data_IF_228656691089
#
_entry.id   IF_228656691089
#
_cell.length_a   1.000
_cell.length_b   1.000
_cell.length_c   1.000
_cell.angle_alpha   90.00
_cell.angle_beta   90.00
_cell.angle_gamma   90.00
#
_symmetry.space_group_name_H-M   'P 1'
#
loop_
_entity.id
_entity.type
_entity.pdbx_description
1 polymer ?
#
# COMPACT_ATOMS: atom_id res chain seq x y z
N UNK A 1 54.49 -16.61 -10.45
CA UNK A 1 52.88 -17.58 -10.47
C UNK A 1 52.31 -16.18 -10.01
N UNK A 2 51.43 -15.84 -10.90
CA UNK A 2 50.62 -14.96 -10.81
C UNK A 2 50.38 -13.82 -9.84
N UNK A 3 50.59 -12.49 -9.62
CA UNK A 3 50.15 -11.82 -8.76
C UNK A 3 48.84 -11.05 -9.21
N UNK A 4 48.65 -11.21 -10.57
CA UNK A 4 47.17 -11.13 -11.52
C UNK A 4 46.29 -11.95 -11.60
N UNK A 5 46.27 -12.74 -10.14
CA UNK A 5 44.73 -13.49 -9.98
C UNK A 5 44.13 -12.70 -8.66
N UNK A 6 44.47 -11.94 -7.53
CA UNK A 6 44.27 -11.57 -6.86
C UNK A 6 43.15 -10.59 -6.91
N UNK A 7 43.69 -9.69 -7.99
CA UNK A 7 43.03 -8.19 -8.44
C UNK A 7 41.79 -8.72 -9.49
N UNK A 8 41.47 -9.55 -9.94
CA UNK A 8 40.51 -10.32 -10.54
C UNK A 8 39.18 -11.04 -9.49
N UNK A 9 39.90 -11.60 -8.55
CA UNK A 9 38.98 -12.39 -7.85
C UNK A 9 38.50 -11.15 -6.49
N UNK A 10 38.60 -10.16 -6.02
CA UNK A 10 38.30 -9.17 -5.72
C UNK A 10 37.43 -8.15 -6.34
N UNK A 11 37.70 -8.02 -7.58
CA UNK A 11 36.63 -7.36 -8.31
C UNK A 11 35.35 -8.19 -8.55
N UNK A 12 35.75 -9.73 -8.68
CA UNK A 12 34.49 -10.73 -8.78
C UNK A 12 33.80 -10.63 -7.23
N UNK A 13 34.15 -10.89 -6.35
CA UNK A 13 34.11 -10.90 -4.91
C UNK A 13 33.29 -9.22 -4.86
N UNK A 14 33.19 -8.49 -5.41
CA UNK A 14 33.19 -6.75 -4.86
C UNK A 14 31.45 -6.54 -5.95
N UNK A 15 31.30 -7.16 -7.25
CA UNK A 15 30.11 -7.68 -8.30
C UNK A 15 29.54 -8.40 -7.54
N UNK A 16 29.66 -9.50 -6.80
CA UNK A 16 28.87 -10.53 -6.51
C UNK A 16 27.94 -9.74 -4.75
N UNK A 17 29.35 -9.10 -4.24
CA UNK A 17 28.33 -8.43 -3.26
C UNK A 17 27.79 -7.33 -3.58
N UNK A 18 27.74 -6.56 -4.73
CA UNK A 18 26.93 -5.71 -4.98
C UNK A 18 25.74 -6.19 -5.49
N UNK A 19 26.05 -7.11 -6.13
CA UNK A 19 24.92 -8.00 -6.84
C UNK A 19 23.57 -8.60 -5.84
N UNK A 20 24.38 -8.68 -4.82
CA UNK A 20 23.46 -9.14 -3.38
C UNK A 20 23.36 -8.31 -2.53
N UNK A 21 23.94 -7.38 -2.61
CA UNK A 21 23.45 -5.92 -1.84
C UNK A 21 21.76 -5.50 -3.19
N UNK A 22 21.93 -5.55 -4.18
CA UNK A 22 21.36 -4.93 -5.38
C UNK A 22 20.16 -6.13 -5.12
N UNK A 23 19.92 -7.26 -4.62
CA UNK A 23 18.78 -8.31 -4.38
C UNK A 23 17.82 -7.32 -3.33
N UNK A 24 17.95 -6.43 -2.56
CA UNK A 24 16.81 -5.65 -1.96
C UNK A 24 15.97 -5.17 -2.99
N UNK A 25 14.64 -6.01 -3.02
CA UNK A 25 13.87 -5.48 -4.14
C UNK A 25 13.54 -4.04 -3.60
N UNK A 26 13.88 -3.13 -4.85
CA UNK A 26 13.30 -1.77 -4.74
C UNK A 26 11.79 -2.23 -5.32
N UNK A 27 10.85 -1.51 -4.48
CA UNK A 27 9.51 -1.19 -5.32
C UNK A 27 9.21 -0.36 -6.43
N UNK A 28 8.40 -1.62 -7.33
CA UNK A 28 7.91 -0.99 -8.09
C UNK A 28 7.59 0.50 -8.60
N UNK A 29 8.29 1.01 -9.78
CA UNK A 29 7.19 2.80 -10.03
C UNK A 29 6.51 2.80 -10.62
N UNK A 30 5.77 1.61 -11.18
CA UNK A 30 4.36 1.45 -11.86
C UNK A 30 3.28 0.59 -11.49
N UNK A 31 3.38 0.54 -9.86
CA UNK A 31 2.41 -0.04 -9.19
C UNK A 31 1.99 0.27 -7.69
N UNK A 32 1.16 0.05 -7.42
CA UNK A 32 0.49 0.50 -5.45
C UNK A 32 0.47 -0.29 -4.92
N UNK A 33 0.72 -0.62 -3.68
CA UNK A 33 1.20 -1.62 -2.62
C UNK A 33 0.08 -1.27 -1.91
N UNK A 34 -0.77 -2.31 -1.59
CA UNK A 34 -1.82 -2.37 -0.72
C UNK A 34 -2.20 -3.58 0.69
N UNK A 35 -2.68 -3.45 2.07
CA UNK A 35 -2.63 -4.85 2.56
C UNK A 35 -3.95 -4.93 2.20
N UNK A 36 -3.73 -6.61 2.47
CA UNK A 36 -4.63 -7.80 2.04
C UNK A 36 -5.63 -7.27 3.20
N UNK A 37 -5.46 -7.36 4.60
CA UNK A 37 -6.63 -7.44 5.44
C UNK A 37 -7.76 -7.14 5.16
N UNK A 38 -9.38 -7.64 5.44
CA UNK A 38 -10.29 -7.40 5.38
C UNK A 38 -10.81 -7.45 6.79
N UNK A 39 -11.81 -6.46 6.83
CA UNK A 39 -12.43 -6.42 8.03
C UNK A 39 -13.85 -7.37 8.17
N UNK A 40 -13.60 -8.65 8.83
CA UNK A 40 -14.64 -9.14 9.12
C UNK A 40 -16.00 -9.14 9.59
N UNK A 41 -16.94 -10.17 9.91
CA UNK A 41 -18.54 -9.57 10.59
C UNK A 41 -18.45 -9.55 12.18
N UNK A 42 -17.12 -10.35 12.64
CA UNK A 42 -16.79 -9.65 13.62
C UNK A 42 -16.36 -8.64 14.56
N UNK A 43 -15.50 -7.81 13.85
CA UNK A 43 -14.63 -7.38 13.46
C UNK A 43 -13.39 -7.36 13.77
N UNK A 44 -12.98 -8.27 13.12
CA UNK A 44 -11.44 -8.88 13.13
C UNK A 44 -10.86 -8.94 11.74
N UNK A 45 -9.57 -8.13 12.03
CA UNK A 45 -8.89 -8.55 10.71
C UNK A 45 -7.70 -8.82 10.67
N UNK A 46 -7.66 -10.29 10.21
CA UNK A 46 -6.48 -10.97 10.13
C UNK A 46 -5.42 -10.68 8.86
N UNK A 47 -3.96 -10.67 9.25
CA UNK A 47 -3.07 -9.84 8.91
C UNK A 47 -2.08 -11.23 8.63
N UNK A 48 -2.13 -11.70 7.36
CA UNK A 48 -0.77 -12.45 7.36
C UNK A 48 0.71 -12.12 8.23
N UNK A 49 0.95 -13.13 8.74
CA UNK A 49 2.37 -13.03 9.19
C UNK A 49 3.30 -12.70 8.46
N UNK A 50 3.17 -13.03 7.36
CA UNK A 50 4.61 -12.66 6.51
C UNK A 50 4.51 -10.79 6.22
N UNK A 51 3.28 -10.56 5.66
CA UNK A 51 2.73 -9.21 5.62
C UNK A 51 3.45 -8.26 6.78
N UNK A 52 2.76 -8.88 8.14
CA UNK A 52 2.74 -8.15 8.91
C UNK A 52 4.81 -8.08 9.30
N UNK A 53 5.09 -9.23 9.23
CA UNK A 53 6.69 -8.95 9.23
C UNK A 53 7.20 -7.94 7.66
N UNK A 54 6.71 -7.68 6.68
CA UNK A 54 7.01 -7.06 5.76
C UNK A 54 7.03 -5.34 6.39
N UNK A 55 6.04 -5.34 6.86
CA UNK A 55 5.42 -4.05 7.47
C UNK A 55 5.93 -3.25 8.50
N UNK A 56 7.07 -4.29 9.60
CA UNK A 56 7.45 -4.05 10.36
C UNK A 56 9.17 -3.54 9.78
N UNK A 57 9.26 -4.23 8.84
CA UNK A 57 10.57 -3.94 7.93
C UNK A 57 10.50 -2.87 7.48
N UNK A 58 9.50 -2.31 7.31
CA UNK A 58 9.25 -1.02 6.03
C UNK A 58 9.52 -1.46 4.73
N UNK A 59 8.99 -2.50 4.37
CA UNK A 59 9.17 -3.34 2.85
C UNK A 59 7.59 -2.52 2.20
N UNK A 60 7.83 -2.97 1.30
CA UNK A 60 6.48 -2.07 -0.01
C UNK A 60 5.38 -3.29 0.63
N UNK A 61 4.16 -3.54 0.88
CA UNK A 61 2.74 -4.46 1.51
C UNK A 61 3.01 -5.28 0.08
N UNK A 62 2.79 -6.73 0.61
CA UNK A 62 3.18 -7.70 -0.02
C UNK A 62 2.12 -8.17 -1.31
N UNK A 63 1.10 -7.02 -1.50
CA UNK A 63 -0.02 -6.98 -2.75
C UNK A 63 0.55 -5.67 -3.50
N UNK A 64 0.44 -5.73 -4.93
CA UNK A 64 0.34 -4.49 -5.37
C UNK A 64 -0.42 -4.81 -6.78
N UNK A 65 -0.86 -3.36 -7.14
CA UNK A 65 -2.00 -3.01 -8.49
C UNK A 65 -1.01 -2.24 -9.29
N UNK A 66 -0.68 -2.35 -10.78
CA UNK A 66 -0.81 -1.65 -11.73
C UNK A 66 -1.25 -0.82 -11.39
N UNK A 67 -0.76 0.68 -11.69
CA UNK A 67 -1.30 1.92 -11.81
C UNK A 67 -2.18 1.91 -12.92
N UNK A 68 -1.52 1.49 -14.36
CA UNK A 68 -2.33 2.11 -15.31
C UNK A 68 -3.42 1.08 -15.43
N UNK A 69 -3.35 -0.20 -14.76
CA UNK A 69 -4.64 -0.87 -14.75
C UNK A 69 -5.99 0.01 -14.26
N UNK A 70 -5.94 0.80 -13.36
CA UNK A 70 -7.04 1.31 -12.75
C UNK A 70 -7.59 2.42 -13.69
N UNK A 71 -9.03 2.46 -13.56
CA UNK A 71 -9.90 3.52 -14.33
C UNK A 71 -9.42 4.44 -14.62
N UNK A 72 -9.55 5.51 -15.35
CA UNK A 72 -9.34 7.19 -15.40
C UNK A 72 -10.72 7.86 -14.50
N UNK A 73 -10.65 8.64 -13.87
CA UNK A 73 -11.61 9.34 -13.39
C UNK A 73 -12.53 10.12 -14.52
N UNK A 74 -11.52 11.25 -15.38
CA UNK A 74 -12.29 11.79 -16.28
C UNK A 74 -12.32 11.01 -17.54
N UNK A 75 -12.99 10.74 -18.35
CA UNK A 75 -13.04 10.60 -19.76
C UNK A 75 -11.99 11.51 -20.74
N UNK A 76 -10.66 10.78 -21.39
CA UNK A 76 -10.01 11.78 -22.41
C UNK A 76 -9.00 12.44 -21.37
N UNK A 77 -8.73 12.58 -20.35
CA UNK A 77 -8.13 13.18 -19.22
C UNK A 77 -6.85 12.56 -19.68
N UNK A 78 -5.55 12.88 -20.14
CA UNK A 78 -4.49 11.92 -20.16
C UNK A 78 -2.73 12.89 -19.04
N UNK A 79 -2.21 12.69 -19.11
CA UNK A 79 -1.18 12.86 -18.56
C UNK A 79 0.02 14.09 -19.32
N UNK A 80 -0.60 14.23 -20.11
CA UNK A 80 -0.38 15.11 -21.31
C UNK A 80 -1.31 16.53 -21.40
N UNK A 81 -2.33 16.37 -20.36
CA UNK A 81 -3.90 17.24 -20.32
C UNK A 81 -2.81 18.67 -19.51
N UNK A 82 -2.94 19.77 -20.23
CA UNK A 82 -2.46 21.13 -19.71
C UNK A 82 -3.27 21.40 -18.06
N UNK A 83 -3.98 20.69 -17.72
CA UNK A 83 -4.68 20.83 -16.21
C UNK A 83 -5.68 19.48 -15.87
N UNK A 84 -5.49 19.30 -14.64
CA UNK A 84 -6.55 18.33 -13.53
C UNK A 84 -6.76 18.76 -12.62
N UNK A 85 -8.32 19.15 -12.52
CA UNK A 85 -8.31 20.24 -11.03
C UNK A 85 -9.89 19.32 -10.80
N UNK A 86 -9.46 18.03 -10.60
CA UNK A 86 -11.05 17.22 -9.63
C UNK A 86 -11.98 17.85 -8.77
N UNK A 87 -11.10 18.30 -7.49
CA UNK A 87 -11.59 18.86 -6.71
C UNK A 87 -12.27 20.31 -6.55
N UNK A 88 -11.97 21.49 -7.40
CA UNK A 88 -11.99 22.18 -7.50
C UNK A 88 -11.03 23.05 -8.49
N UNK A 89 -11.59 23.93 -9.51
CA UNK A 89 -10.94 24.59 -10.73
C UNK A 89 -10.81 26.05 -10.07
N UNK A 90 -10.98 26.17 -9.00
CA UNK A 90 -10.22 27.65 -8.84
C UNK A 90 -10.29 27.52 -6.98
N UNK A 91 -9.23 28.37 -6.59
CA UNK A 91 -8.78 28.28 -5.26
C UNK A 91 -9.94 28.99 -4.34
N UNK A 92 -10.83 30.25 -4.68
CA UNK A 92 -12.43 30.79 -4.45
C UNK A 92 -13.03 29.29 -4.58
N UNK A 93 -13.30 28.61 -4.98
CA UNK A 93 -14.32 27.43 -5.50
C UNK A 93 -13.83 26.52 -3.81
N UNK A 94 -12.38 26.33 -3.75
CA UNK A 94 -11.83 25.54 -3.06
C UNK A 94 -11.50 25.59 -1.41
N UNK A 95 -11.78 27.12 -1.78
CA UNK A 95 -11.74 27.55 0.17
C UNK A 95 -13.23 27.83 0.21
N UNK A 96 -14.87 27.54 -0.53
CA UNK A 96 -15.71 26.59 0.20
C UNK A 96 -16.22 25.33 0.44
N UNK A 97 -15.20 24.81 0.03
CA UNK A 97 -15.34 23.01 0.83
C UNK A 97 -15.46 22.88 1.77
N UNK A 98 -16.83 21.75 1.70
CA UNK A 98 -16.89 21.46 3.83
C UNK A 98 -15.16 20.72 4.07
N UNK A 99 -14.74 20.13 3.20
CA UNK A 99 -13.66 19.82 3.17
C UNK A 99 -12.16 20.38 4.37
N UNK A 100 -12.51 22.18 3.22
CA UNK A 100 -11.09 22.88 3.63
C UNK A 100 -11.53 23.77 4.83
N UNK A 101 -12.55 23.95 4.96
CA UNK A 101 -13.20 24.39 6.37
C UNK A 101 -12.77 24.38 7.86
N UNK A 102 -12.13 24.75 8.54
CA UNK A 102 -11.73 24.70 10.06
C UNK A 102 -12.78 23.84 10.47
N UNK A 103 -11.83 22.86 11.51
CA UNK A 103 -12.69 21.74 12.56
C UNK A 103 -13.76 23.07 13.36
N UNK A 104 -14.46 22.37 14.46
CA UNK A 104 -14.74 22.82 15.58
C UNK A 104 -14.11 22.70 16.80
N UNK A 105 -14.03 23.33 17.74
CA UNK A 105 -13.51 23.03 19.10
C UNK A 105 -13.52 21.42 19.34
N UNK A 106 -14.96 21.45 19.44
CA UNK A 106 -15.52 19.61 19.71
C UNK A 106 -14.89 18.84 18.79
N UNK A 107 -14.92 18.93 17.58
CA UNK A 107 -14.15 17.99 16.61
C UNK A 107 -12.97 17.59 17.06
N UNK A 108 -12.27 18.98 17.27
CA UNK A 108 -10.22 18.86 17.61
C UNK A 108 -10.02 18.47 19.14
N UNK A 109 -11.53 18.59 19.88
CA UNK A 109 -11.41 17.98 20.90
C UNK A 109 -11.43 16.32 21.18
N UNK A 110 -11.97 15.79 19.84
CA UNK A 110 -11.96 14.12 19.62
C UNK A 110 -10.59 13.81 19.04
N UNK A 111 -9.67 13.43 19.42
CA UNK A 111 -8.29 13.59 19.33
C UNK A 111 -7.95 12.88 17.76
N UNK A 112 -8.62 11.42 17.51
CA UNK A 112 -8.41 10.84 16.44
C UNK A 112 -8.82 11.75 14.63
N UNK A 113 -9.95 13.10 15.35
CA UNK A 113 -10.53 13.50 14.16
C UNK A 113 -9.22 15.02 14.37
N UNK A 114 -8.47 15.39 14.93
CA UNK A 114 -7.95 16.56 15.29
C UNK A 114 -7.59 16.79 14.11
N UNK A 115 -7.27 18.09 13.48
CA UNK A 115 -6.56 18.27 12.18
C UNK A 115 -5.45 18.72 12.58
N UNK A 116 -4.65 18.30 13.27
CA UNK A 116 -2.91 18.34 13.31
C UNK A 116 -2.23 18.31 12.10
N UNK A 117 -1.41 18.90 11.95
CA UNK A 117 -0.41 19.10 10.41
C UNK A 117 0.06 17.42 9.89
N UNK A 118 0.02 16.73 11.34
CA UNK A 118 0.40 15.47 10.54
C UNK A 118 -1.03 14.15 10.46
N UNK A 119 -1.96 14.86 10.37
CA UNK A 119 -2.98 14.21 10.74
C UNK A 119 -4.00 14.92 9.30
N UNK A 120 -4.00 14.51 7.98
CA UNK A 120 -4.60 14.24 6.96
C UNK A 120 -5.49 13.91 6.22
N UNK A 121 -5.51 12.77 7.20
CA UNK A 121 -6.73 11.43 6.99
C UNK A 121 -8.33 12.43 6.61
N UNK A 122 -8.69 13.10 7.32
CA UNK A 122 -9.45 14.11 6.89
C UNK A 122 -9.98 14.69 5.67
N UNK A 123 -8.82 15.72 5.62
CA UNK A 123 -8.54 16.36 4.39
C UNK A 123 -8.31 15.23 3.13
N UNK A 124 -7.85 14.36 2.97
CA UNK A 124 -7.48 13.36 2.47
C UNK A 124 -8.91 12.64 1.64
N UNK A 125 -9.99 12.22 2.83
CA UNK A 125 -11.01 11.36 2.08
C UNK A 125 -12.06 12.45 1.95
N UNK A 126 -12.18 12.98 2.08
CA UNK A 126 -12.62 14.24 1.88
C UNK A 126 -12.56 15.17 0.46
N UNK A 127 -11.52 15.12 -0.30
CA UNK A 127 -11.21 15.53 -1.35
C UNK A 127 -11.01 14.58 -1.79
N UNK A 128 -10.79 12.97 -1.51
CA UNK A 128 -10.91 12.05 -2.83
C UNK A 128 -12.53 11.82 -2.89
N UNK A 129 -13.32 12.31 -2.22
CA UNK A 129 -14.75 11.92 -2.00
C UNK A 129 -15.01 12.97 -3.29
N UNK A 130 -14.52 13.76 -3.47
CA UNK A 130 -14.85 15.30 -4.10
C UNK A 130 -14.47 14.87 -5.47
N UNK A 131 -13.11 14.48 -5.59
CA UNK A 131 -12.36 14.21 -7.06
C UNK A 131 -13.41 12.97 -7.40
N UNK A 132 -13.43 11.95 -6.60
CA UNK A 132 -14.13 10.37 -7.57
C UNK A 132 -15.97 10.93 -7.91
N UNK A 133 -16.51 11.15 -7.10
CA UNK A 133 -17.79 11.25 -6.71
C UNK A 133 -18.65 12.52 -6.90
N UNK A 134 -18.03 13.88 -7.17
CA UNK A 134 -18.19 15.44 -6.66
C UNK A 134 -19.08 15.70 -5.93
N UNK A 135 -19.27 14.74 -4.61
CA UNK A 135 -19.91 15.39 -3.78
C UNK A 135 -19.01 15.59 -2.51
N UNK A 136 -19.31 16.91 -1.57
CA UNK A 136 -18.54 17.94 -0.94
C UNK A 136 -19.07 17.20 0.03
N UNK A 137 -18.73 17.07 0.95
CA UNK A 137 -18.78 16.35 2.70
C UNK A 137 -17.53 16.59 3.27
N UNK A 138 -18.42 16.83 5.03
CA UNK A 138 -17.12 16.92 5.64
C UNK A 138 -16.73 15.15 6.11
N UNK A 139 -15.73 14.72 5.82
CA UNK A 139 -15.90 13.54 6.36
C UNK A 139 -16.35 13.25 7.62
N UNK A 140 -17.07 11.70 8.31
CA UNK A 140 -17.16 11.06 9.61
C UNK A 140 -15.88 10.29 9.89
N UNK A 141 -15.18 10.57 10.28
CA UNK A 141 -13.64 9.78 11.52
C UNK A 141 -14.59 9.06 12.22
N UNK A 142 -15.09 9.63 13.14
CA UNK A 142 -15.63 8.69 14.59
C UNK A 142 -16.57 7.43 13.79
N UNK A 143 -17.46 7.76 12.45
CA UNK A 143 -18.20 6.62 11.40
C UNK A 143 -17.22 5.61 11.54
N UNK A 144 -16.05 6.30 11.10
CA UNK A 144 -14.98 4.70 10.73
C UNK A 144 -14.10 4.52 11.26
N UNK A 145 -13.72 5.13 12.42
CA UNK A 145 -13.30 4.39 13.92
C UNK A 145 -14.13 3.20 14.18
N UNK A 146 -15.39 3.43 14.59
CA UNK A 146 -16.84 2.72 15.07
C UNK A 146 -16.82 1.57 14.48
N UNK A 147 -17.45 1.71 12.96
CA UNK A 147 -17.39 0.96 11.67
C UNK A 147 -15.75 -0.04 11.77
N UNK A 148 -14.88 0.32 12.38
CA UNK A 148 -13.53 -0.42 12.16
C UNK A 148 -12.88 -1.61 12.95
N UNK A 149 -12.08 -1.93 12.75
CA UNK A 149 -11.18 -3.34 13.34
C UNK A 149 -11.90 -3.19 15.24
N UNK A 150 -12.19 -4.14 16.12
CA UNK A 150 -12.31 -4.33 17.15
C UNK A 150 -10.95 -5.24 17.68
N UNK A 151 -10.27 -5.81 17.01
CA UNK A 151 -9.14 -6.91 17.53
C UNK A 151 -8.50 -6.81 15.56
N UNK A 152 -6.99 -6.71 16.22
CA UNK A 152 -6.02 -6.88 14.69
C UNK A 152 -5.56 -8.13 15.34
N UNK A 153 -5.42 -9.10 14.25
CA UNK A 153 -4.15 -10.26 14.79
C UNK A 153 -3.81 -11.27 13.08
N UNK A 154 -2.17 -11.25 14.01
CA UNK A 154 -1.51 -12.33 12.47
C UNK A 154 -2.18 -13.60 12.72
N UNK A 155 -2.63 -14.32 11.37
CA UNK A 155 -3.10 -15.92 10.72
C UNK A 155 -1.63 -15.92 10.16
N UNK A 156 -1.63 -17.39 9.96
CA UNK A 156 -0.72 -18.22 9.37
C UNK A 156 1.13 -18.29 9.57
N UNK A 157 1.08 -18.26 11.10
CA UNK A 157 2.57 -17.97 12.04
C UNK A 157 3.12 -19.05 11.75
N UNK A 158 4.38 -19.15 11.78
CA UNK A 158 5.55 -20.28 11.72
C UNK A 158 4.93 -20.95 13.01
N UNK A 159 4.35 -22.37 12.89
CA UNK A 159 4.31 -23.11 14.46
C UNK A 159 5.38 -23.11 15.66
N UNK A 160 6.90 -23.14 14.67
CA UNK A 160 7.94 -23.42 15.19
C UNK A 160 8.62 -21.92 15.99
N UNK A 161 7.53 -20.84 15.86
CA UNK A 161 8.02 -19.56 16.34
C UNK A 161 6.65 -18.94 17.17
N UNK A 162 5.91 -18.97 18.14
CA UNK A 162 4.37 -19.03 18.67
C UNK A 162 4.61 -17.57 19.59
N UNK A 163 6.22 -16.74 19.19
CA UNK A 163 6.39 -15.72 20.10
C UNK A 163 5.79 -14.62 19.48
N UNK A 164 5.66 -14.80 17.61
CA UNK A 164 4.95 -14.12 16.74
C UNK A 164 3.68 -13.64 16.25
N UNK A 165 2.78 -14.24 17.62
CA UNK A 165 1.33 -14.48 17.44
C UNK A 165 1.26 -13.19 18.03
N UNK A 166 0.64 -12.73 17.51
CA UNK A 166 0.23 -11.14 17.93
C UNK A 166 -1.61 -11.11 17.59
N UNK A 167 -2.00 -10.39 19.11
CA UNK A 167 -3.15 -10.03 18.84
C UNK A 167 -3.63 -9.02 20.03
N UNK A 168 -4.08 -7.77 18.79
CA UNK A 168 -4.50 -6.62 19.79
C UNK A 168 -5.47 -6.02 19.69
N UNK A 169 -6.25 -5.45 20.86
CA UNK A 169 -7.74 -5.14 20.84
C UNK A 169 -7.83 -3.37 20.46
N UNK A 170 -8.55 -3.26 19.91
CA UNK A 170 -8.43 -1.70 19.21
C UNK A 170 -9.59 -1.41 20.11
N UNK A 171 -9.11 0.26 20.97
CA UNK A 171 -9.74 1.00 21.68
C UNK A 171 -10.55 2.29 20.79
N UNK A 172 -11.35 2.22 21.12
CA UNK A 172 -12.73 2.90 19.89
C UNK A 172 -12.54 4.13 20.96
N UNK A 173 -11.50 5.05 20.87
CA UNK A 173 -12.37 6.75 21.85
C UNK A 173 -11.95 7.86 21.19
N UNK A 174 -12.48 8.87 21.35
CA UNK A 174 -11.94 10.24 21.22
C UNK A 174 -11.19 10.66 22.17
N UNK A 175 -10.51 10.08 23.72
CA UNK A 175 -9.42 10.30 24.32
C UNK A 175 -8.10 9.94 24.21
N UNK A 176 -7.96 9.01 22.95
CA UNK A 176 -6.72 8.24 23.02
C UNK A 176 -6.37 8.35 21.29
N UNK A 177 -5.39 8.44 20.95
CA UNK A 177 -4.72 8.24 19.62
C UNK A 177 -5.21 6.72 19.18
N UNK A 178 -5.73 6.87 18.04
CA UNK A 178 -6.04 5.98 17.27
C UNK A 178 -5.06 5.69 16.21
N UNK A 179 -4.94 4.42 15.65
CA UNK A 179 -3.91 4.00 14.41
C UNK A 179 -4.99 4.09 13.58
N UNK A 180 -4.42 5.56 12.66
CA UNK A 180 -4.77 5.42 11.78
C UNK A 180 -5.20 4.75 9.95
N UNK A 181 -3.87 4.32 10.14
CA UNK A 181 -3.76 2.98 9.32
C UNK A 181 -4.92 1.81 9.64
N UNK A 182 -5.70 1.86 10.24
CA UNK A 182 -6.68 0.91 10.97
C UNK A 182 -7.95 1.26 10.28
N UNK A 183 -8.25 2.83 9.85
CA UNK A 183 -9.62 3.84 9.17
C UNK A 183 -9.37 2.92 7.93
N UNK A 184 -8.46 2.55 6.69
CA UNK A 184 -8.54 1.56 5.62
C UNK A 184 -9.54 0.76 5.65
N UNK A 185 -9.41 -0.29 6.55
CA UNK A 185 -10.38 -1.51 7.05
C UNK A 185 -11.85 -1.03 6.95
N UNK A 186 -12.35 -0.33 7.65
CA UNK A 186 -13.66 0.36 7.80
C UNK A 186 -13.65 1.79 6.63
N UNK A 187 -13.30 2.24 6.20
CA UNK A 187 -13.38 2.83 4.99
C UNK A 187 -13.51 1.88 3.90
N UNK A 188 -12.66 0.26 3.19
CA UNK A 188 -13.21 -0.40 2.82
C UNK A 188 -14.51 -1.03 3.12
N UNK A 189 -15.02 -1.43 4.19
CA UNK A 189 -16.06 -2.16 4.17
C UNK A 189 -17.56 -1.10 4.02
N UNK A 190 -17.44 -0.08 4.79
CA UNK A 190 -18.65 0.92 5.01
C UNK A 190 -18.34 1.74 4.13
N UNK A 191 -17.37 2.38 4.02
CA UNK A 191 -16.94 4.09 3.33
C UNK A 191 -17.43 4.99 4.58
N UNK A 192 -17.24 6.19 3.52
CA UNK A 192 -17.08 7.37 5.21
C UNK A 192 -18.29 8.16 4.63
N UNK A 193 -19.25 8.32 5.31
CA UNK A 193 -20.01 9.40 5.59
C UNK A 193 -20.45 10.86 5.79
N UNK A 194 -20.77 11.47 5.06
CA UNK A 194 -20.45 13.00 6.06
C UNK A 194 -21.15 13.09 7.71
N UNK A 195 -20.56 14.03 8.34
CA UNK A 195 -20.67 14.52 9.51
C UNK A 195 -21.74 14.94 10.08
N UNK A 196 -22.54 15.38 9.20
CA UNK A 196 -23.87 15.74 9.19
C UNK A 196 -25.14 14.65 9.66
N UNK A 197 -24.82 13.42 8.96
CA UNK A 197 -25.46 12.21 9.50
C UNK A 197 -24.77 11.47 10.95
N UNK A 198 -23.46 11.27 11.44
CA UNK A 198 -22.57 10.81 12.05
C UNK A 198 -21.56 11.68 12.10
N UNK A 199 -22.09 12.87 13.48
CA UNK A 199 -20.73 14.15 13.92
C UNK A 199 -19.81 13.40 14.71
N UNK A 200 -18.70 14.56 14.10
CA UNK A 200 -16.95 14.16 14.65
C UNK A 200 -16.75 14.49 16.35
N UNK A 201 -17.79 14.86 16.88
CA UNK A 201 -17.43 15.44 18.58
C UNK A 201 -17.48 13.70 19.33
N UNK A 202 -17.60 12.77 18.91
CA UNK A 202 -18.28 11.68 19.70
C UNK A 202 -18.03 10.54 18.83
N UNK A 203 -17.51 9.22 19.66
CA UNK A 203 -17.49 7.82 19.11
C UNK A 203 -18.84 7.58 18.66
N UNK A 204 -19.93 7.00 17.65
CA UNK A 204 -21.02 6.70 17.85
C UNK A 204 -21.37 5.58 18.50
N UNK A 205 -23.14 5.31 18.61
CA UNK A 205 -23.10 4.10 19.31
C UNK A 205 -23.51 2.79 18.32
N UNK A 206 -24.02 3.43 17.27
CA UNK A 206 -24.16 3.03 15.66
C UNK A 206 -23.47 3.53 14.52
N UNK A 207 -22.88 3.00 13.94
CA UNK A 207 -22.03 3.23 12.73
C UNK A 207 -22.87 3.19 11.21
N UNK A 208 -23.65 2.78 11.55
CA UNK A 208 -24.78 2.08 10.45
C UNK A 208 -26.26 2.54 10.05
N UNK A 209 -26.03 3.66 10.84
CA UNK A 209 -26.94 5.22 10.15
C UNK A 209 -26.85 6.25 11.12
N UNK A 210 -27.62 7.41 10.43
CA UNK A 210 -27.43 8.28 11.09
C UNK A 210 -27.92 8.73 12.39
N UNK A 211 -27.37 9.96 13.00
CA UNK A 211 -27.63 10.00 14.52
C UNK A 211 -29.66 10.86 14.02
N UNK A 212 -29.63 11.37 12.98
CA UNK A 212 -30.71 12.54 12.92
C UNK A 212 -31.27 11.30 11.83
N UNK A 213 -32.63 10.65 12.26
CA UNK A 213 -33.76 9.64 11.23
C UNK A 213 -33.86 10.79 10.17
N UNK A 214 -33.93 11.83 9.97
CA UNK A 214 -34.55 12.75 8.60
C UNK A 214 -33.23 12.69 8.11
N UNK A 215 -31.75 12.18 8.17
CA UNK A 215 -30.57 12.77 7.11
C UNK A 215 -30.81 11.73 6.50
N UNK A 216 -30.67 10.95 5.35
CA UNK A 216 -30.75 9.56 4.40
C UNK A 216 -29.21 9.08 4.77
N UNK A 217 -28.86 8.33 4.88
CA UNK A 217 -27.15 7.47 5.35
C UNK A 217 -26.82 6.76 3.69
N UNK A 218 -25.74 7.97 3.81
CA UNK A 218 -25.08 7.62 2.10
C UNK A 218 -23.75 7.54 2.23
N UNK A 219 -22.50 6.36 2.30
CA UNK A 219 -21.47 6.65 2.25
C UNK A 219 -21.09 6.75 0.91
N UNK A 220 -19.88 6.76 1.13
CA UNK A 220 -18.84 7.12 -0.31
C UNK A 220 -17.25 6.57 -0.33
N UNK A 221 -16.89 6.24 -0.92
CA UNK A 221 -15.87 5.06 -1.41
C UNK A 221 -15.58 3.73 -0.70
N UNK A 222 -16.65 3.21 -0.25
CA UNK A 222 -17.12 1.96 -0.11
C UNK A 222 -16.30 0.93 -0.97
N UNK A 223 -15.77 0.25 -0.22
CA UNK A 223 -14.89 -0.68 -1.38
C UNK A 223 -13.53 -0.19 -1.68
N UNK A 224 -12.98 0.97 -1.47
CA UNK A 224 -11.59 1.89 -1.22
C UNK A 224 -10.79 1.40 -0.51
N UNK A 225 -9.44 0.99 -0.77
CA UNK A 225 -8.14 0.42 -0.07
C UNK A 225 -7.12 2.11 0.05
N UNK A 226 -6.46 1.62 1.09
CA UNK A 226 -5.14 2.65 1.25
C UNK A 226 -3.90 2.23 0.29
N UNK A 227 -3.78 2.80 -0.73
CA UNK A 227 -2.06 2.46 -1.41
C UNK A 227 -1.14 2.98 -1.42
N UNK A 228 0.17 2.54 -1.60
CA UNK A 228 1.46 3.42 -1.37
C UNK A 228 1.84 3.32 -2.71
N UNK A 229 2.36 4.35 -2.91
CA UNK A 229 3.47 3.99 -4.08
C UNK A 229 4.82 4.93 -3.73
N UNK A 230 6.44 4.27 -4.71
CA UNK A 230 7.48 4.50 -4.11
C UNK A 230 8.54 5.22 -5.20
N UNK A 231 8.65 6.45 -5.10
CA UNK A 231 9.67 7.11 -6.06
C UNK A 231 9.14 7.04 -7.17
N UNK A 232 7.89 7.25 -7.67
CA UNK A 232 7.49 7.24 -8.91
C UNK A 232 7.89 8.83 -9.42
N UNK A 233 8.01 9.00 -10.79
CA UNK A 233 8.46 9.87 -11.72
C UNK A 233 7.00 10.94 -12.00
N UNK A 234 7.24 12.48 -11.75
CA UNK A 234 6.05 13.37 -12.41
C UNK A 234 5.27 12.45 -13.59
N UNK A 235 5.64 11.81 -14.51
CA UNK A 235 4.72 11.56 -15.30
C UNK A 235 4.04 10.18 -15.29
N UNK A 236 4.21 9.63 -13.94
CA UNK A 236 3.69 8.70 -13.21
C UNK A 236 2.50 9.11 -12.15
N UNK A 237 2.92 10.10 -11.51
CA UNK A 237 2.49 10.95 -10.58
C UNK A 237 1.06 11.30 -11.57
N UNK A 238 1.09 11.95 -12.45
CA UNK A 238 0.02 12.61 -13.24
C UNK A 238 -0.96 11.23 -13.65
N UNK A 239 0.05 10.17 -13.67
CA UNK A 239 -0.81 8.60 -14.29
C UNK A 239 -1.77 8.43 -13.08
N UNK A 240 -1.36 8.43 -11.99
CA UNK A 240 -1.71 8.03 -10.52
C UNK A 240 -2.73 8.88 -10.47
N UNK A 241 -2.85 10.12 -10.37
CA UNK A 241 -3.91 11.32 -10.20
C UNK A 241 -5.12 11.09 -10.94
N UNK A 242 -5.02 11.11 -12.18
CA UNK A 242 -5.81 10.89 -13.08
C UNK A 242 -7.13 9.42 -12.51
N UNK A 243 -6.70 8.89 -12.19
CA UNK A 243 -7.28 7.70 -11.70
C UNK A 243 -7.71 7.62 -10.14
N UNK A 244 -6.75 7.81 -8.72
CA UNK A 244 -7.06 8.23 -7.83
C UNK A 244 -7.91 9.45 -7.02
N UNK A 245 -7.43 10.31 -8.00
CA UNK A 245 -8.19 12.02 -7.74
C UNK A 245 -7.04 12.77 -6.98
N UNK A 246 -6.93 12.07 -6.14
CA UNK A 246 -5.78 12.93 -4.61
C UNK A 246 -4.86 11.67 -4.43
N UNK A 247 -3.28 12.49 -4.20
CA UNK A 247 -2.33 11.71 -3.77
C UNK A 247 -2.06 12.94 -2.50
N UNK A 248 -1.91 11.75 -1.19
CA UNK A 248 -0.78 12.51 -0.40
C UNK A 248 0.25 11.84 -0.04
N UNK A 249 1.46 12.93 -0.16
CA UNK A 249 2.67 13.05 0.07
C UNK A 249 2.70 12.33 1.45
N UNK A 250 3.95 11.24 0.99
CA UNK A 250 4.63 11.09 3.12
C UNK A 250 5.76 12.00 2.97
N UNK A 251 6.39 12.47 2.66
CA UNK A 251 6.92 14.09 2.63
C UNK A 251 5.91 15.68 3.27
N UNK A 252 5.94 15.53 4.72
CA UNK A 252 4.99 16.77 4.77
C UNK A 252 3.09 16.85 5.02
N UNK A 253 3.06 15.42 4.60
CA UNK A 253 1.21 15.22 4.53
C UNK A 253 0.88 16.14 3.42
N UNK A 254 1.77 16.61 2.74
CA UNK A 254 0.79 17.28 1.59
C UNK A 254 0.21 16.83 0.67
N UNK A 255 -1.24 17.28 0.14
CA UNK A 255 -2.06 16.76 -0.59
C UNK A 255 -1.88 17.57 -2.13
N UNK A 256 -1.56 16.78 -2.73
CA UNK A 256 -1.92 17.10 -4.31
C UNK A 256 -2.83 16.49 -4.90
N UNK A 257 -3.91 17.37 -5.17
CA UNK A 257 -5.12 17.73 -5.99
C UNK A 257 -5.50 18.06 -7.22
N UNK A 258 -4.59 18.17 -8.03
CA UNK A 258 -4.23 18.29 -9.17
C UNK A 258 -3.34 19.01 -9.47
N UNK A 259 -3.34 19.41 -10.91
CA UNK A 259 -1.87 19.87 -11.54
C UNK A 259 -2.28 21.21 -12.47
N UNK A 260 -1.67 22.24 -13.01
CA UNK A 260 -2.40 23.09 -13.71
C UNK A 260 -0.90 24.24 -14.60
N UNK A 261 -0.91 23.68 -15.68
CA UNK A 261 0.47 24.20 -16.58
C UNK A 261 1.55 23.08 -15.94
N UNK A 262 2.28 23.90 -15.31
CA UNK A 262 3.64 23.36 -14.68
C UNK A 262 3.45 23.13 -13.65
N UNK A 263 2.65 23.68 -12.76
CA UNK A 263 2.17 23.89 -11.50
C UNK A 263 1.12 22.11 -10.81
N UNK A 264 2.06 22.07 -10.02
CA UNK A 264 1.32 21.06 -8.95
C UNK A 264 0.15 21.94 -8.30
N UNK A 265 -0.86 21.74 -7.59
CA UNK A 265 -1.87 22.28 -7.22
C UNK A 265 -2.09 21.20 -5.97
N UNK A 266 -1.88 22.28 -4.86
CA UNK A 266 -1.76 21.62 -3.13
C UNK A 266 -3.23 22.21 -2.74
N UNK A 267 -3.24 20.79 -1.97
CA UNK A 267 -3.94 21.29 -0.33
C UNK A 267 -2.97 21.06 1.18
N UNK A 268 -3.02 22.20 1.08
CA UNK A 268 -2.17 22.15 2.43
C UNK A 268 -2.80 22.06 3.69
N UNK A 269 -3.10 21.60 4.56
CA UNK A 269 -3.79 21.72 5.88
C UNK A 269 -2.72 22.55 7.15
N UNK A 270 -3.72 23.48 7.94
CA UNK A 270 -3.04 24.00 9.28
C UNK A 270 -3.20 22.86 10.19
N UNK A 271 -2.71 23.06 11.85
CA UNK A 271 -3.17 22.45 12.38
C UNK A 271 -4.51 22.38 13.02
N UNK A 272 -5.44 22.79 12.36
CA UNK A 272 -6.57 23.14 12.81
C UNK A 272 -7.76 22.20 12.02
N UNK A 273 -7.07 21.82 11.09
CA UNK A 273 -7.45 21.03 9.73
C UNK A 273 -8.31 22.14 8.23
N UNK A 274 -8.01 23.44 8.66
CA UNK A 274 -8.03 23.96 7.23
C UNK A 274 -7.02 24.33 6.71
N UNK A 275 -7.50 23.73 5.46
CA UNK A 275 -5.89 24.20 4.24
C UNK A 275 -6.77 25.32 3.35
N UNK A 276 -4.90 24.91 2.89
CA UNK A 276 -4.85 26.27 1.84
C UNK A 276 -4.33 25.55 0.69
N UNK A 277 -4.93 26.64 -0.49
CA UNK A 277 -4.54 26.33 -1.95
C UNK A 277 -3.20 26.83 -1.91
N UNK A 278 -2.65 25.68 -2.48
CA UNK A 278 -0.76 26.35 -3.00
C UNK A 278 -0.77 25.59 -4.31
N UNK A 279 -0.36 26.52 -5.24
CA UNK A 279 0.94 26.52 -6.36
C UNK A 279 1.85 25.98 -5.99
N UNK A 280 3.02 25.02 -6.88
CA UNK A 280 3.82 24.70 -7.14
C UNK A 280 4.52 24.03 -8.05
N UNK A 281 5.83 24.86 -8.40
CA UNK A 281 6.12 24.40 -9.49
C UNK A 281 6.83 22.84 -9.73
N UNK A 282 6.36 21.52 -10.47
CA UNK A 282 6.74 20.67 -11.02
C UNK A 282 8.24 20.72 -11.31
N UNK A 283 9.07 19.68 -10.56
CA UNK A 283 10.36 19.66 -10.52
C UNK A 283 10.73 18.07 -11.25
N UNK A 284 10.67 18.49 -12.53
CA UNK A 284 10.62 17.31 -13.76
C UNK A 284 12.27 17.06 -13.72
N UNK A 285 13.08 17.22 -13.45
CA UNK A 285 15.01 16.60 -13.81
C UNK A 285 15.02 15.73 -12.30
N UNK A 286 14.32 16.15 -11.01
CA UNK A 286 14.57 15.31 -9.78
C UNK A 286 13.57 15.04 -9.19
N UNK A 287 12.26 15.22 -9.37
CA UNK A 287 11.13 14.96 -8.47
C UNK A 287 10.77 13.44 -8.87
N UNK A 288 11.37 12.85 -7.49
CA UNK A 288 10.74 11.78 -7.09
C UNK A 288 9.68 11.63 -6.10
N UNK A 289 8.44 10.78 -6.80
CA UNK A 289 7.63 10.78 -5.55
C UNK A 289 7.23 9.41 -4.61
N UNK A 290 6.89 9.68 -3.26
CA UNK A 290 6.53 8.97 -2.42
C UNK A 290 5.37 9.38 -2.03
N UNK A 291 3.93 8.30 -1.41
CA UNK A 291 3.03 8.25 -0.73
C UNK A 291 2.38 7.49 -0.81
N UNK A 292 0.79 8.01 -0.60
CA UNK A 292 -0.38 7.17 -0.14
C UNK A 292 -1.33 7.47 -1.73
N UNK A 293 -2.66 6.97 -2.14
CA UNK A 293 -3.40 7.22 -2.78
C UNK A 293 -4.76 6.01 -1.77
N UNK A 294 -6.18 7.04 -1.93
CA UNK A 294 -7.29 5.97 -2.60
C UNK A 294 -7.72 5.60 -3.42
N UNK A 295 -7.69 4.40 -3.65
CA UNK A 295 -8.12 3.71 -5.03
C UNK A 295 -8.76 2.44 -4.47
N UNK A 296 -9.76 1.98 -5.62
CA UNK A 296 -10.81 1.03 -5.48
C UNK A 296 -9.97 -0.19 -6.28
N UNK A 297 -10.34 -1.56 -6.10
CA UNK A 297 -10.18 -2.85 -6.16
C UNK A 297 -10.59 -3.41 -7.15
N UNK A 298 -11.98 -2.96 -7.45
CA UNK A 298 -12.90 -3.63 -8.91
C UNK A 298 -13.33 -2.56 -9.82
N UNK A 299 -12.21 -1.88 -9.61
CA UNK A 299 -12.26 -0.60 -11.12
C UNK A 299 -13.70 -0.40 -11.44
N UNK A 300 -13.96 0.85 -10.43
CA UNK A 300 -15.29 1.35 -10.62
C UNK A 300 -16.07 2.13 -11.85
N UNK A 301 -16.41 1.70 -12.94
CA UNK A 301 -16.57 2.80 -13.69
C UNK A 301 -17.66 3.96 -12.72
N UNK A 302 -16.48 5.69 -13.15
CA UNK A 302 -17.35 6.28 -13.34
C UNK A 302 -19.31 6.44 -13.39
N UNK A 303 -19.46 6.14 -14.13
CA UNK A 303 -21.19 5.78 -14.30
C UNK A 303 -21.79 5.40 -13.56
N UNK A 304 -21.52 4.48 -12.95
CA UNK A 304 -22.34 3.79 -11.55
C UNK A 304 -22.47 4.60 -10.45
N UNK A 305 -22.28 5.53 -10.25
CA UNK A 305 -22.13 6.05 -9.02
C UNK A 305 -23.35 6.72 -8.57
N UNK A 306 -24.45 6.76 -10.03
CA UNK A 306 -25.93 7.54 -9.63
C UNK A 306 -27.03 6.38 -10.17
N UNK A 307 -26.42 5.41 -10.10
CA UNK A 307 -27.82 4.07 -9.94
C UNK A 307 -27.84 3.41 -8.36
N UNK A 308 -29.30 4.56 -7.86
CA UNK A 308 -29.55 4.11 -6.31
C UNK A 308 -29.62 2.62 -6.52
N UNK A 309 -29.24 1.39 -5.98
CA UNK A 309 -29.88 0.76 -5.63
C UNK A 309 -30.68 0.85 -4.29
N UNK A 310 -31.83 1.43 -4.52
CA UNK A 310 -33.11 1.04 -4.18
C UNK A 310 -33.53 -0.25 -3.21
N UNK A 311 -32.66 -0.59 -2.35
CA UNK A 311 -32.60 -1.76 -1.75
C UNK A 311 -34.93 -1.49 -1.64
N UNK A 312 -35.52 -1.80 -2.17
CA UNK A 312 -36.83 -2.36 -1.68
C UNK A 312 -36.93 -3.50 -0.71
N UNK A 313 -37.30 -3.15 0.11
CA UNK A 313 -37.17 -4.51 1.28
C UNK A 313 -38.58 -4.85 0.59
N UNK A 314 -38.43 -6.05 0.32
CA UNK A 314 -39.44 -7.07 -0.28
C UNK A 314 -39.42 -7.87 1.34
N UNK A 315 -40.79 -7.56 1.59
CA UNK A 315 -41.60 -8.08 2.80
C UNK A 315 -41.54 -9.49 2.27
N UNK A 316 -40.59 -10.66 2.72
CA UNK A 316 -40.68 -12.07 2.69
C UNK A 316 -41.89 -12.84 2.30
N UNK A 317 -42.86 -13.16 1.69
CA UNK A 317 -43.70 -13.83 0.97
C UNK A 317 -43.01 -14.58 -0.20
N UNK A 318 -41.85 -15.44 0.43
CA UNK A 318 -41.95 -17.22 0.14
C UNK A 318 -41.79 -17.24 -1.71
N UNK A 319 -40.88 -17.37 -2.66
CA UNK A 319 -40.64 -18.37 -3.71
C UNK A 319 -39.35 -18.75 -3.63
N UNK A 320 -38.84 -19.89 -3.32
CA UNK A 320 -37.46 -20.01 -3.73
C UNK A 320 -37.60 -20.60 -4.90
N UNK A 321 -36.72 -19.43 -6.05
CA UNK A 321 -36.42 -20.23 -7.24
C UNK A 321 -34.87 -20.27 -7.18
N UNK A 322 -35.10 -22.00 -7.61
CA UNK A 322 -33.13 -22.83 -7.56
C UNK A 322 -32.58 -22.33 -8.89
N UNK A 323 -31.60 -21.75 -8.72
CA UNK A 323 -30.40 -21.04 -9.38
C UNK A 323 -29.92 -22.42 -9.52
N UNK A 324 -29.49 -22.71 -11.67
CA UNK A 324 -29.41 -24.06 -11.43
C UNK A 324 -27.37 -23.28 -11.51
N UNK A 325 -26.77 -24.50 -10.80
CA UNK A 325 -25.17 -24.34 -10.34
C UNK A 325 -24.38 -25.14 -11.31
N UNK A 326 -24.85 -25.44 -12.99
CA UNK A 326 -24.62 -26.16 -13.69
C UNK A 326 -23.34 -25.27 -14.69
N UNK A 327 -23.62 -23.67 -14.59
CA UNK A 327 -22.43 -22.64 -15.22
C UNK A 327 -21.24 -22.47 -14.45
N UNK A 328 -21.06 -22.43 -13.79
CA UNK A 328 -19.83 -22.25 -12.56
C UNK A 328 -18.54 -23.47 -13.46
N UNK A 329 -18.89 -24.75 -13.80
CA UNK A 329 -18.14 -25.53 -13.89
C UNK A 329 -17.31 -25.52 -15.10
N UNK A 330 -18.33 -25.26 -16.27
CA UNK A 330 -17.42 -24.85 -17.37
C UNK A 330 -16.34 -23.89 -17.50
N UNK A 331 -16.65 -22.76 -16.48
CA UNK A 331 -15.41 -21.79 -16.30
C UNK A 331 -14.50 -22.74 -15.81
N UNK A 332 -14.36 -23.29 -14.86
CA UNK A 332 -13.29 -23.78 -13.97
C UNK A 332 -12.62 -25.04 -15.40
N UNK A 333 -13.22 -25.90 -15.93
CA UNK A 333 -12.41 -26.33 -16.54
C UNK A 333 -11.66 -25.75 -17.77
N UNK A 334 -12.12 -24.66 -18.08
CA UNK A 334 -11.74 -23.60 -19.38
C UNK A 334 -10.27 -23.05 -18.82
N UNK A 335 -10.37 -22.48 -17.53
CA UNK A 335 -9.12 -22.50 -16.80
C UNK A 335 -8.22 -23.74 -16.59
N UNK A 336 -8.53 -24.63 -15.99
CA UNK A 336 -7.71 -25.42 -16.21
C UNK A 336 -6.78 -26.68 -17.54
N UNK A 337 -7.61 -26.05 -18.25
CA UNK A 337 -7.32 -26.66 -20.03
C UNK A 337 -6.15 -25.55 -19.94
N UNK A 338 -6.20 -24.36 -20.04
CA UNK A 338 -5.44 -23.25 -20.56
C UNK A 338 -3.82 -23.46 -20.06
N UNK A 339 -4.10 -23.19 -18.14
CA UNK A 339 -2.80 -23.42 -17.76
C UNK A 339 -2.21 -24.73 -17.95
N UNK A 340 -2.96 -25.83 -17.88
CA UNK A 340 -2.16 -27.39 -18.80
C UNK A 340 -1.76 -26.95 -20.28
N UNK A 341 -2.02 -26.22 -21.12
CA UNK A 341 -1.34 -25.87 -22.32
C UNK A 341 -0.23 -24.88 -22.43
N UNK A 342 -0.49 -23.95 -21.21
CA UNK A 342 0.59 -23.29 -20.93
C UNK A 342 1.69 -24.33 -20.26
N UNK A 343 1.22 -25.07 -19.91
CA UNK A 343 2.54 -25.41 -18.63
C UNK A 343 3.17 -26.73 -19.87
N UNK A 344 2.79 -27.64 -20.82
CA UNK A 344 3.33 -28.32 -21.47
C UNK A 344 3.91 -27.43 -22.38
N UNK A 345 3.54 -25.97 -23.17
CA UNK A 345 4.28 -25.71 -24.09
C UNK A 345 5.93 -24.91 -23.39
N UNK A 346 6.01 -24.25 -22.24
CA UNK A 346 6.66 -23.94 -21.68
C UNK A 346 7.64 -25.05 -20.80
N UNK A 347 7.64 -26.08 -20.39
CA UNK A 347 8.18 -26.78 -19.27
C UNK A 347 9.64 -27.17 -19.86
N UNK A 348 9.53 -27.19 -21.03
CA UNK A 348 11.35 -27.11 -21.64
C UNK A 348 12.39 -25.58 -20.83
N UNK A 349 11.60 -24.62 -21.18
CA UNK A 349 12.50 -23.38 -20.67
C UNK A 349 12.57 -23.15 -19.15
N UNK A 350 11.33 -23.84 -18.23
CA UNK A 350 11.55 -24.44 -17.04
C UNK A 350 12.65 -25.13 -16.36
N UNK A 351 12.63 -25.67 -16.76
CA UNK A 351 13.91 -27.09 -16.63
C UNK A 351 15.23 -26.39 -17.19
N UNK A 352 15.38 -25.51 -18.20
CA UNK A 352 16.58 -24.71 -18.61
C UNK A 352 16.86 -24.07 -17.66
N UNK A 353 15.82 -23.45 -16.89
CA UNK A 353 16.06 -22.42 -15.63
C UNK A 353 16.83 -22.93 -14.76
N UNK A 354 16.02 -23.95 -14.27
CA UNK A 354 15.98 -24.87 -13.11
C UNK A 354 17.50 -25.48 -13.11
N UNK A 355 17.97 -26.06 -14.48
CA UNK A 355 19.49 -26.82 -14.57
C UNK A 355 20.40 -25.61 -14.39
N UNK A 356 20.15 -24.31 -14.88
CA UNK A 356 21.06 -23.42 -14.97
C UNK A 356 21.25 -22.84 -13.67
N UNK A 357 20.39 -22.91 -12.68
CA UNK A 357 20.48 -22.28 -11.15
C UNK A 357 21.03 -23.57 -10.37
N UNK A 358 20.44 -24.81 -10.56
CA UNK A 358 21.11 -25.72 -9.61
C UNK A 358 23.06 -26.08 -10.22
N UNK A 359 23.10 -25.49 -11.68
CA UNK A 359 24.46 -25.76 -11.99
C UNK A 359 25.48 -24.74 -11.54
N UNK A 360 24.75 -23.86 -11.53
CA UNK A 360 25.52 -21.93 -11.03
C UNK A 360 25.74 -22.89 -9.46
N UNK A 361 25.08 -23.50 -9.03
CA UNK A 361 25.35 -23.69 -7.67
C UNK A 361 26.33 -24.71 -6.91
N UNK A 362 26.29 -25.39 -7.92
CA UNK A 362 26.96 -26.55 -7.98
C UNK A 362 28.56 -25.87 -8.42
N UNK A 363 28.90 -24.99 -9.41
CA UNK A 363 30.07 -24.01 -10.08
C UNK A 363 30.65 -23.31 -8.70
N UNK A 364 29.32 -22.96 -7.87
CA UNK A 364 29.93 -21.64 -7.11
C UNK A 364 30.64 -23.02 -5.34
N UNK A 365 29.66 -23.63 -5.34
CA UNK A 365 30.21 -24.47 -4.30
C UNK A 365 31.12 -25.37 -4.21
N UNK A 366 31.68 -25.60 -5.69
CA UNK A 366 33.20 -26.37 -6.09
C UNK A 366 34.22 -25.20 -6.02
N UNK A 367 33.67 -24.20 -6.43
CA UNK A 367 34.42 -22.95 -6.48
C UNK A 367 34.95 -22.40 -5.07
N UNK A 368 34.00 -22.24 -3.93
CA UNK A 368 34.71 -22.16 -2.57
C UNK A 368 35.17 -23.27 -2.06
N UNK A 369 34.57 -24.62 -2.02
CA UNK A 369 35.29 -25.53 -1.57
C UNK A 369 36.97 -26.00 -2.00
N UNK A 370 37.22 -25.49 -3.14
CA UNK A 370 38.50 -25.68 -3.25
C UNK A 370 39.24 -24.13 -3.12
N UNK A 371 38.72 -22.62 -2.86
CA UNK A 371 39.37 -22.09 -2.18
C UNK A 371 39.68 -22.46 -0.29
N UNK A 372 38.61 -22.50 -0.22
CA UNK A 372 38.84 -23.25 1.47
C UNK A 372 40.08 -24.20 1.67
N UNK A 373 39.92 -25.07 0.36
CA UNK A 373 40.95 -26.41 0.91
C UNK A 373 42.42 -25.70 0.53
N UNK A 374 43.01 -24.75 -0.42
CA UNK A 374 43.81 -24.26 -0.98
C UNK A 374 44.04 -23.18 0.11
N UNK A 375 43.43 -22.58 1.48
CA UNK A 375 43.41 -21.61 2.34
C UNK A 375 43.99 -22.55 3.36
N UNK A 376 43.34 -24.03 3.69
CA UNK A 376 43.58 -24.72 4.97
C UNK A 376 44.57 -25.22 4.68
N UNK A 377 45.34 -25.51 3.10
CA UNK A 377 46.81 -26.06 2.75
C UNK A 377 47.75 -24.99 3.30
N UNK A 378 47.34 -23.53 3.12
CA UNK A 378 48.61 -22.48 3.29
C UNK A 378 48.72 -22.46 4.82
N UNK A 379 47.92 -22.25 5.47
CA UNK A 379 47.69 -22.36 7.17
C UNK A 379 48.48 -23.27 7.43
N UNK A 380 48.23 -24.67 7.39
CA UNK A 380 49.19 -25.65 7.48
C UNK A 380 50.76 -25.78 7.67
N UNK A 381 50.74 -24.99 5.86
CA UNK A 381 52.21 -25.10 5.46
C UNK A 381 52.99 -23.88 6.56
N UNK A 382 52.12 -22.77 7.03
CA UNK A 382 52.27 -21.84 7.71
C UNK A 382 53.14 -22.06 9.28
N UNK A 383 52.00 -23.09 9.62
CA UNK A 383 52.41 -23.42 10.56
C UNK A 383 53.40 -24.49 10.87
N UNK A 384 53.51 -25.01 9.93
CA UNK A 384 54.86 -25.98 10.27
C UNK A 384 56.47 -25.52 9.90
N UNK A 385 56.24 -24.18 8.95
CA UNK A 385 57.51 -23.61 9.35
C UNK A 385 58.08 -22.53 10.44
N UNK A 386 56.61 -22.45 11.68
CA UNK A 386 56.45 -21.70 12.55
C UNK A 386 57.60 -23.01 13.89
N UNK A 387 57.05 -24.28 13.75
CA UNK A 387 57.62 -24.94 14.20
C UNK A 387 58.97 -25.64 13.88
N UNK A 388 58.88 -25.12 12.91
CA UNK A 388 60.49 -25.79 12.21
C UNK A 388 61.43 -24.18 13.25
N UNK A 389 61.22 -23.25 12.74
CA UNK A 389 61.91 -22.31 13.78
C UNK A 389 61.77 -22.51 15.18
N UNK A 390 61.01 -22.60 15.74
CA UNK A 390 61.03 -22.80 17.56
C UNK A 390 62.14 -23.96 17.46
N UNK A 391 62.33 -25.05 16.84
CA UNK A 391 63.04 -26.19 17.37
C UNK A 391 64.62 -26.05 17.03
N UNK A 392 64.93 -24.55 16.19
CA UNK A 392 66.40 -24.19 15.79
C UNK A 392 66.53 -23.22 16.77
N UNK A 393 65.62 -22.66 17.40
CA UNK A 393 65.70 -21.81 18.84
C UNK A 393 66.27 -22.23 19.75
N UNK A 394 65.73 -23.59 20.06
CA UNK A 394 66.46 -24.25 21.39
C UNK A 394 67.40 -25.26 21.43
N UNK A 395 68.45 -25.30 20.30
CA UNK A 395 69.15 -25.62 20.23
C UNK A 395 70.80 -24.87 20.00
N UNK A 396 70.50 -24.09 20.80
CA UNK A 396 71.83 -22.85 20.29
C UNK A 396 71.93 -22.25 22.24
N UNK A 397 70.92 -22.71 22.82
CA UNK A 397 71.45 -22.30 24.30
C UNK A 397 72.24 -22.99 25.29
#
# INVERSE_FOLDING_TARGET
MHFYDRAVFFKLLLIFALAVHSAFDTPATDEIYYYSGVLDAKGIVPIDYQEAFDIQQSYAASWSKKIESLAILVNGTTHTSTQFLPVAETESVFNTLKTTLKLTQEENDCEPVSGNTEDVQYNFYGYTVKAVTGADIYPSITQLIKGGPKTVKTVNINPDDPEDYFVDEIEQSCDRQYDKNLLQYSLHKNGVVNKSCIPNTAIPQDASKCVDPQIKYKSYLKGFKEGYFYDIDTVTLKKLLIRTGVVKLDVNSELIIGWQGSDWIKAIPDSYGYCTWRKEEVDYEYGTYTGTVLFNLENYPVDAIDEEEEEEVIVDEGQHEVVDEQDSGKKIDQIVKSVGDWFEKNWKLIVIIVASVVGGYIVIASIVTTIFCLYKRKQNKKNSVEQEILLTQQGNN
#
